data_IF_788934577176
#
_entry.id   IF_788934577176
#
_cell.length_a   1.000
_cell.length_b   1.000
_cell.length_c   1.000
_cell.angle_alpha   90.00
_cell.angle_beta   90.00
_cell.angle_gamma   90.00
#
_symmetry.space_group_name_H-M   'P 1'
#
loop_
_entity.id
_entity.type
_entity.pdbx_description
1 polymer ?
#
# COMPACT_ATOMS: atom_id res chain seq x y z
N UNK A 1 -15.17 7.34 -14.77
CA UNK A 1 -14.94 6.66 -13.53
C UNK A 1 -16.10 5.29 -13.81
N UNK A 2 -16.26 4.69 -14.94
CA UNK A 2 -17.12 3.68 -14.70
C UNK A 2 -15.78 2.40 -15.18
N UNK A 3 -14.47 2.65 -16.02
CA UNK A 3 -13.57 2.09 -15.74
C UNK A 3 -12.88 1.30 -14.68
N UNK A 4 -13.19 2.23 -13.59
CA UNK A 4 -12.61 2.31 -11.85
C UNK A 4 -13.75 0.85 -10.93
N UNK A 5 -15.31 1.09 -11.51
CA UNK A 5 -15.68 0.25 -11.27
C UNK A 5 -15.43 -1.34 -11.51
N UNK A 6 -15.25 -1.77 -12.96
CA UNK A 6 -14.75 -2.83 -13.79
C UNK A 6 -13.89 -3.43 -12.27
N UNK A 7 -12.95 -3.16 -11.91
CA UNK A 7 -11.81 -3.67 -11.21
C UNK A 7 -12.67 -3.85 -9.84
N UNK A 8 -13.49 -3.18 -9.21
CA UNK A 8 -14.22 -3.56 -8.07
C UNK A 8 -14.84 -5.17 -8.79
N UNK A 9 -15.26 -5.39 -9.59
CA UNK A 9 -15.97 -6.50 -10.36
C UNK A 9 -15.16 -8.00 -10.33
N UNK A 10 -13.40 -7.28 -10.04
CA UNK A 10 -12.29 -8.56 -9.64
C UNK A 10 -12.14 -8.97 -8.59
N UNK A 11 -12.55 -7.94 -7.14
CA UNK A 11 -11.83 -8.18 -5.85
C UNK A 11 -12.62 -9.14 -5.78
N UNK A 12 -13.62 -9.58 -6.00
CA UNK A 12 -14.78 -10.96 -5.28
C UNK A 12 -13.66 -11.95 -5.38
N UNK A 13 -13.25 -12.05 -6.89
CA UNK A 13 -12.09 -13.09 -7.01
C UNK A 13 -11.32 -13.17 -6.59
N UNK A 14 -10.29 -12.08 -6.30
CA UNK A 14 -9.00 -12.29 -5.66
C UNK A 14 -9.87 -12.44 -4.20
N UNK A 15 -10.56 -12.16 -3.36
CA UNK A 15 -11.27 -12.31 -1.99
C UNK A 15 -11.48 -13.61 -1.89
N UNK A 16 -12.02 -14.45 -2.99
CA UNK A 16 -12.56 -15.85 -3.07
C UNK A 16 -11.59 -16.97 -2.85
N UNK A 17 -10.46 -16.54 -3.83
CA UNK A 17 -8.78 -16.98 -3.51
C UNK A 17 -8.16 -16.90 -2.41
N UNK A 18 -8.53 -16.03 -1.71
CA UNK A 18 -7.64 -16.05 -0.47
C UNK A 18 -8.45 -16.74 0.61
N UNK A 19 -9.81 -16.54 0.65
CA UNK A 19 -10.55 -17.48 1.38
C UNK A 19 -10.78 -18.93 1.00
N UNK A 20 -10.72 -19.30 -0.13
CA UNK A 20 -10.30 -20.65 -0.46
C UNK A 20 -8.56 -21.39 -0.05
N UNK A 21 -7.79 -20.16 -0.29
CA UNK A 21 -6.25 -20.89 0.25
C UNK A 21 -6.22 -21.02 1.21
N UNK A 22 -6.75 -20.01 1.64
CA UNK A 22 -6.21 -19.17 3.73
C UNK A 22 -7.00 -19.01 4.72
N UNK A 23 -8.13 -19.61 4.17
CA UNK A 23 -9.33 -19.09 5.75
C UNK A 23 -9.64 -18.99 7.01
N UNK A 24 -8.04 -19.62 7.27
CA UNK A 24 -7.88 -19.34 9.05
C UNK A 24 -6.95 -18.48 9.11
N UNK A 25 -5.78 -18.00 8.23
CA UNK A 25 -4.44 -16.73 8.39
C UNK A 25 -5.81 -15.47 7.48
N UNK A 26 -6.81 -15.85 7.35
CA UNK A 26 -8.15 -14.69 6.62
C UNK A 26 -8.50 -14.13 7.76
N UNK A 27 -8.87 -15.07 8.82
CA UNK A 27 -10.00 -14.75 10.11
C UNK A 27 -8.98 -14.50 10.88
N UNK A 28 -7.76 -15.06 10.81
CA UNK A 28 -7.07 -13.97 12.05
C UNK A 28 -6.33 -12.74 11.52
N UNK A 29 -6.03 -12.62 10.23
CA UNK A 29 -5.43 -11.05 10.09
C UNK A 29 -7.00 -10.56 10.04
N UNK A 30 -8.15 -10.87 9.79
CA UNK A 30 -8.74 -9.93 10.25
C UNK A 30 -9.55 -9.31 11.49
N UNK A 31 -8.94 -10.38 12.51
CA UNK A 31 -9.31 -10.35 13.94
C UNK A 31 -8.44 -8.63 14.27
N UNK A 32 -6.87 -9.42 13.99
CA UNK A 32 -5.73 -8.42 14.40
C UNK A 32 -5.88 -7.09 13.72
N UNK A 33 -6.45 -7.15 12.69
CA UNK A 33 -7.08 -5.84 11.93
C UNK A 33 -8.15 -5.00 12.79
N UNK A 34 -9.02 -5.92 12.95
CA UNK A 34 -10.00 -4.76 13.72
C UNK A 34 -9.42 -4.49 15.14
N UNK A 35 -8.69 -5.46 16.14
CA UNK A 35 -8.19 -4.74 17.50
C UNK A 35 -7.33 -3.60 17.27
N UNK A 36 -6.26 -3.33 16.16
CA UNK A 36 -5.31 -2.44 15.25
C UNK A 36 -6.05 -1.19 15.47
N UNK A 37 -7.44 -1.50 14.55
CA UNK A 37 -8.25 -0.28 14.71
C UNK A 37 -9.08 0.57 15.42
N UNK A 38 -9.41 -0.56 16.58
CA UNK A 38 -9.83 0.00 17.88
C UNK A 38 -8.90 0.48 18.97
N UNK A 39 -7.64 -0.25 18.98
CA UNK A 39 -6.68 0.77 20.17
C UNK A 39 -5.89 1.43 19.75
N UNK A 40 -5.62 2.64 18.65
CA UNK A 40 -5.91 3.94 18.66
C UNK A 40 -6.42 4.72 19.57
N UNK A 41 -7.87 4.40 19.49
CA UNK A 41 -9.29 5.34 20.56
C UNK A 41 -8.81 4.93 21.56
N UNK A 42 -8.39 3.34 22.15
CA UNK A 42 -7.79 3.50 23.59
C UNK A 42 -6.51 4.49 23.95
N UNK A 43 -6.10 4.70 23.43
CA UNK A 43 -4.64 5.23 23.80
C UNK A 43 -5.24 6.70 23.35
N UNK A 44 -5.64 7.29 22.71
CA UNK A 44 -6.37 8.76 22.66
C UNK A 44 -7.43 9.16 23.88
N UNK A 45 -8.09 8.44 24.24
CA UNK A 45 -8.72 8.26 25.57
C UNK A 45 -7.65 8.71 26.98
N UNK A 46 -6.91 7.72 27.01
CA UNK A 46 -5.64 7.49 28.05
C UNK A 46 -5.05 9.29 28.08
N UNK A 47 -4.74 9.54 26.90
CA UNK A 47 -4.20 10.99 26.75
C UNK A 47 -5.25 12.33 27.13
N UNK A 48 -6.71 11.88 27.07
CA UNK A 48 -7.34 13.04 27.49
C UNK A 48 -7.15 12.70 29.03
N UNK A 49 -7.53 11.42 29.61
CA UNK A 49 -6.78 11.04 31.25
C UNK A 49 -5.82 12.14 31.94
N UNK A 50 -4.96 12.04 30.64
CA UNK A 50 -3.78 13.25 31.37
C UNK A 50 -3.98 14.55 31.03
N UNK A 51 -4.53 15.02 29.99
CA UNK A 51 -4.98 16.26 29.89
C UNK A 51 -6.06 16.78 31.40
N UNK A 52 -6.94 16.02 31.78
CA UNK A 52 -7.92 16.10 32.16
C UNK A 52 -7.34 16.51 33.92
N UNK A 53 -6.12 15.46 34.01
CA UNK A 53 -5.67 15.20 35.11
C UNK A 53 -5.02 16.83 35.54
N UNK A 54 -4.02 16.67 34.29
CA UNK A 54 -3.02 18.09 34.51
C UNK A 54 -4.46 19.79 34.98
N UNK A 55 -5.07 19.83 34.20
CA UNK A 55 -6.48 20.58 34.02
C UNK A 55 -6.91 21.01 35.39
N UNK A 56 -7.16 19.54 36.11
CA UNK A 56 -8.00 19.43 37.77
C UNK A 56 -6.74 19.82 38.69
N UNK A 57 -5.55 19.48 38.29
CA UNK A 57 -4.48 20.00 39.06
C UNK A 57 -4.05 21.63 39.18
N UNK A 58 -3.85 22.22 38.17
CA UNK A 58 -3.73 23.65 38.21
C UNK A 58 -5.35 24.33 38.55
N UNK A 59 -6.47 23.83 38.21
CA UNK A 59 -7.27 24.26 38.96
C UNK A 59 -7.64 24.11 40.60
N UNK A 60 -6.80 23.55 41.36
CA UNK A 60 -6.76 23.25 42.78
C UNK A 60 -7.52 22.44 43.48
N UNK A 61 -8.57 21.47 42.36
CA UNK A 61 -9.77 20.86 42.47
C UNK A 61 -9.27 19.25 43.21
N UNK A 62 -8.28 18.56 42.45
CA UNK A 62 -7.63 17.78 43.17
C UNK A 62 -6.20 17.29 43.17
N UNK A 63 -5.74 17.01 43.34
CA UNK A 63 -4.26 16.20 43.71
C UNK A 63 -4.79 15.14 43.28
N UNK A 64 -4.60 14.34 42.05
CA UNK A 64 -4.70 12.90 41.96
C UNK A 64 -2.91 12.75 41.45
N UNK A 65 -2.81 11.82 42.62
CA UNK A 65 -1.62 11.74 42.93
C UNK A 65 -0.69 10.83 41.83
N UNK A 66 0.40 11.43 42.30
CA UNK A 66 1.98 11.19 41.19
C UNK A 66 1.54 9.67 40.62
N UNK A 67 1.16 9.01 41.51
CA UNK A 67 1.09 7.21 41.53
C UNK A 67 -0.19 7.03 39.98
N UNK A 68 -1.03 7.74 40.26
CA UNK A 68 -2.52 8.19 39.23
C UNK A 68 -1.78 8.03 37.57
N UNK A 69 -0.99 9.15 37.96
CA UNK A 69 -0.05 9.48 36.47
C UNK A 69 0.68 8.62 36.11
N UNK A 70 1.29 8.20 36.89
CA UNK A 70 2.65 6.94 36.58
C UNK A 70 1.75 5.60 35.33
N UNK A 71 0.27 5.49 36.49
CA UNK A 71 -0.69 4.47 35.90
C UNK A 71 -1.11 4.59 34.88
N UNK A 72 -1.11 5.72 34.33
CA UNK A 72 -1.75 6.03 32.88
C UNK A 72 -0.44 6.13 31.80
N UNK A 73 0.72 6.25 32.24
CA UNK A 73 1.79 6.23 31.65
C UNK A 73 2.40 5.21 31.17
N UNK A 74 2.40 4.10 32.00
CA UNK A 74 2.36 2.58 32.15
C UNK A 74 1.68 2.20 31.28
N UNK A 75 0.46 2.36 31.20
CA UNK A 75 -0.62 1.99 30.09
C UNK A 75 -0.91 2.14 28.99
N UNK A 76 -0.21 3.71 28.36
CA UNK A 76 0.11 3.82 27.21
C UNK A 76 1.16 3.16 27.15
N UNK A 77 2.09 3.33 27.63
CA UNK A 77 3.50 1.62 27.44
C UNK A 77 3.26 1.01 26.70
N UNK A 78 2.10 0.16 28.11
CA UNK A 78 1.70 -1.46 27.26
C UNK A 78 0.55 -1.09 25.90
N UNK A 79 -0.21 0.01 25.74
CA UNK A 79 -0.90 -0.57 24.46
C UNK A 79 0.23 -0.20 23.30
N UNK A 80 0.99 0.65 23.41
CA UNK A 80 1.95 0.97 22.42
C UNK A 80 2.73 -0.79 22.37
N UNK A 81 3.70 -1.20 23.13
CA UNK A 81 3.72 -2.40 23.02
C UNK A 81 2.74 -3.43 21.98
N UNK A 82 1.85 -3.51 22.67
CA UNK A 82 0.34 -4.27 22.03
C UNK A 82 0.50 -3.84 20.97
N UNK A 83 0.29 -3.08 20.31
CA UNK A 83 0.29 -1.73 18.78
C UNK A 83 1.19 -2.78 18.21
N UNK A 84 2.26 -2.59 18.88
CA UNK A 84 3.64 -2.67 17.75
C UNK A 84 3.92 -4.46 17.59
N UNK A 85 3.72 -4.94 18.73
CA UNK A 85 3.46 -6.61 18.52
C UNK A 85 2.37 -6.59 17.71
N UNK A 86 1.49 -6.44 17.73
CA UNK A 86 -0.03 -6.71 16.49
C UNK A 86 0.37 -6.22 15.15
N UNK A 87 0.94 -5.31 14.94
CA UNK A 87 1.75 -5.02 13.63
C UNK A 87 2.49 -6.05 13.06
N UNK A 88 3.53 -6.61 13.77
CA UNK A 88 4.22 -7.54 13.61
C UNK A 88 3.82 -8.78 13.22
N UNK A 89 2.73 -8.55 13.51
CA UNK A 89 1.62 -10.33 13.63
C UNK A 89 1.52 -10.33 12.68
N UNK A 90 0.13 -9.14 12.30
CA UNK A 90 -0.22 -8.85 11.26
C UNK A 90 0.91 -8.75 9.72
N UNK A 91 2.03 -8.53 10.12
CA UNK A 91 3.14 -8.33 9.03
C UNK A 91 2.98 -10.04 8.60
N UNK A 92 3.95 -10.93 9.44
CA UNK A 92 3.55 -12.07 9.38
C UNK A 92 2.34 -13.10 9.25
N UNK A 93 1.44 -12.55 9.51
CA UNK A 93 -0.14 -13.47 9.16
C UNK A 93 0.04 -13.22 7.05
N UNK A 94 -0.18 -11.75 7.06
CA UNK A 94 0.41 -10.97 5.58
C UNK A 94 1.34 -12.09 4.42
N UNK A 95 2.67 -12.10 5.07
CA UNK A 95 3.50 -12.71 4.25
C UNK A 95 3.37 -14.24 4.09
N UNK A 96 2.49 -15.16 4.96
CA UNK A 96 1.90 -16.19 5.05
C UNK A 96 0.88 -16.13 4.29
N UNK A 97 0.03 -15.53 4.20
CA UNK A 97 -0.98 -15.66 2.96
C UNK A 97 -0.46 -15.52 1.81
N UNK A 98 0.54 -14.16 1.67
CA UNK A 98 1.19 -14.10 0.48
C UNK A 98 1.77 -15.69 -0.47
N UNK A 99 2.74 -16.67 1.00
CA UNK A 99 3.37 -17.52 0.34
C UNK A 99 2.20 -18.60 -0.24
N UNK A 100 0.90 -18.80 0.78
CA UNK A 100 -0.17 -19.08 0.13
C UNK A 100 -0.72 -19.46 -0.77
N UNK A 101 -1.06 -17.89 -1.30
CA UNK A 101 -1.89 -17.74 -2.53
C UNK A 101 -1.10 -18.21 -4.32
N UNK A 102 0.51 -17.75 -3.50
CA UNK A 102 1.30 -17.97 -4.81
C UNK A 102 1.56 -19.10 -4.89
N UNK A 103 2.00 -20.22 -3.80
CA UNK A 103 1.93 -21.78 -3.82
C UNK A 103 0.36 -22.00 -4.32
N UNK A 104 -0.84 -22.08 -3.96
CA UNK A 104 -1.89 -22.15 -4.80
C UNK A 104 -2.02 -21.68 -6.24
N UNK A 105 -1.81 -20.84 -6.64
CA UNK A 105 -1.60 -20.43 -8.32
C UNK A 105 -0.58 -21.02 -9.29
N UNK A 106 0.72 -21.00 -8.43
CA UNK A 106 1.50 -22.47 -8.92
C UNK A 106 1.39 -23.72 -9.28
N UNK A 107 0.45 -24.29 -7.96
CA UNK A 107 -0.08 -25.45 -8.01
C UNK A 107 -1.13 -25.64 -9.01
N UNK A 108 -2.32 -25.12 -9.53
CA UNK A 108 -2.94 -24.38 -10.34
C UNK A 108 -2.69 -24.29 -11.71
N UNK A 109 -1.61 -23.45 -11.98
CA UNK A 109 -0.77 -23.43 -13.07
C UNK A 109 0.00 -24.75 -13.82
N UNK A 110 0.51 -25.75 -12.55
CA UNK A 110 1.09 -26.79 -13.16
C UNK A 110 0.05 -28.09 -13.28
N UNK A 111 -0.80 -27.76 -12.85
CA UNK A 111 -1.51 -28.55 -12.78
C UNK A 111 -2.43 -28.59 -14.39
N UNK A 112 -3.01 -26.93 -14.99
CA UNK A 112 -3.30 -26.81 -15.73
C UNK A 112 -2.26 -27.35 -16.95
N UNK A 113 -0.66 -26.57 -17.11
CA UNK A 113 0.43 -27.02 -18.00
C UNK A 113 0.54 -28.20 -18.14
N UNK A 114 0.13 -29.69 -17.25
CA UNK A 114 0.13 -31.09 -17.51
C UNK A 114 -0.86 -31.52 -17.61
N UNK A 115 -2.67 -30.65 -18.30
CA UNK A 115 -3.38 -31.37 -18.45
C UNK A 115 -3.49 -30.99 -19.94
N UNK A 116 -2.34 -29.80 -20.57
CA UNK A 116 -2.79 -29.34 -22.25
C UNK A 116 -1.97 -29.61 -23.57
N UNK A 117 -2.31 -30.13 -24.13
CA UNK A 117 -1.84 -30.85 -25.80
C UNK A 117 -0.70 -29.70 -25.84
N UNK A 118 0.51 -30.40 -26.35
CA UNK A 118 1.87 -29.98 -26.77
C UNK A 118 1.91 -28.67 -27.76
N UNK A 119 0.42 -29.09 -28.64
CA UNK A 119 0.32 -28.05 -30.26
C UNK A 119 0.09 -26.61 -28.99
N UNK A 120 -0.61 -26.62 -28.48
CA UNK A 120 -0.57 -25.38 -27.62
C UNK A 120 0.84 -24.48 -27.05
N UNK A 121 1.61 -25.40 -26.69
CA UNK A 121 3.00 -24.79 -26.54
C UNK A 121 3.76 -24.13 -27.94
N UNK A 122 3.41 -24.39 -28.98
CA UNK A 122 3.43 -23.95 -29.94
C UNK A 122 2.74 -22.56 -30.54
N UNK A 123 1.30 -22.47 -30.26
CA UNK A 123 1.30 -20.98 -29.89
C UNK A 123 1.84 -19.57 -29.25
N UNK A 124 2.25 -18.87 -30.04
CA UNK A 124 2.71 -17.54 -29.51
C UNK A 124 1.33 -16.66 -28.24
N UNK A 125 0.73 -16.76 -28.32
CA UNK A 125 -0.47 -16.39 -27.59
C UNK A 125 -0.57 -17.12 -26.25
N UNK A 126 -0.51 -18.34 -26.59
CA UNK A 126 -0.11 -19.43 -24.84
C UNK A 126 0.65 -19.08 -24.33
N UNK A 127 1.89 -18.76 -24.70
CA UNK A 127 3.42 -18.63 -24.74
C UNK A 127 3.44 -17.45 -23.56
N UNK A 128 2.70 -16.45 -24.36
CA UNK A 128 2.54 -14.94 -23.59
C UNK A 128 1.74 -15.43 -22.41
N UNK A 129 0.42 -15.68 -22.79
CA UNK A 129 -0.51 -15.96 -21.38
C UNK A 129 0.08 -16.52 -20.00
N UNK A 130 1.14 -18.01 -20.31
CA UNK A 130 1.48 -18.63 -19.25
C UNK A 130 2.93 -17.89 -18.76
N UNK A 131 3.75 -17.35 -19.84
CA UNK A 131 4.82 -16.35 -19.01
C UNK A 131 3.98 -15.25 -18.12
N UNK A 132 3.31 -14.51 -18.60
CA UNK A 132 2.38 -13.32 -17.60
C UNK A 132 2.06 -14.25 -16.38
N UNK A 133 1.12 -15.35 -16.71
CA UNK A 133 0.40 -16.17 -15.07
C UNK A 133 2.11 -16.33 -14.51
N UNK A 134 2.90 -17.02 -15.06
CA UNK A 134 3.92 -17.29 -14.08
C UNK A 134 4.63 -16.03 -13.54
N UNK A 135 5.15 -14.91 -13.74
CA UNK A 135 5.67 -13.76 -13.96
C UNK A 135 4.92 -12.73 -13.14
N UNK A 136 3.90 -12.19 -13.60
CA UNK A 136 2.62 -11.45 -12.79
C UNK A 136 1.79 -11.98 -11.75
N UNK A 137 0.78 -12.90 -12.14
CA UNK A 137 0.02 -13.31 -11.01
C UNK A 137 0.33 -13.65 -9.55
N UNK A 138 1.32 -14.41 -9.37
CA UNK A 138 1.85 -14.30 -7.99
C UNK A 138 1.36 -13.27 -7.04
N UNK A 139 2.31 -12.29 -8.01
CA UNK A 139 2.72 -10.88 -7.04
C UNK A 139 1.94 -9.70 -7.37
N UNK A 140 0.99 -9.77 -8.34
CA UNK A 140 -0.01 -8.72 -8.48
C UNK A 140 -1.30 -8.81 -7.62
N UNK A 141 -1.54 -10.64 -7.30
CA UNK A 141 -3.22 -10.98 -6.17
C UNK A 141 -2.63 -10.82 -4.71
N UNK A 142 -1.23 -11.38 -4.17
CA UNK A 142 -0.54 -10.56 -2.84
C UNK A 142 -1.17 -9.23 -2.18
N UNK A 143 -0.52 -8.40 -3.74
CA UNK A 143 -0.40 -6.99 -3.53
C UNK A 143 -1.82 -6.54 -3.41
N UNK A 144 -2.81 -6.94 -4.17
CA UNK A 144 -4.36 -6.84 -3.82
C UNK A 144 -4.89 -6.90 -2.42
N UNK A 145 -4.69 -7.87 -1.90
CA UNK A 145 -4.99 -8.33 -0.93
C UNK A 145 -4.62 -7.21 0.18
N UNK A 146 -3.28 -7.20 0.16
CA UNK A 146 -2.59 -6.17 1.16
C UNK A 146 -2.95 -4.91 0.86
N UNK A 147 -3.20 -4.03 -0.06
CA UNK A 147 -3.79 -2.68 -0.26
C UNK A 147 -5.60 -2.59 0.19
N UNK A 148 -5.94 -4.46 0.24
CA UNK A 148 -7.68 -3.88 0.68
C UNK A 148 -7.29 -4.00 1.73
N UNK A 149 -6.79 -4.74 2.98
CA UNK A 149 -6.60 -5.22 4.33
C UNK A 149 -6.20 -3.38 4.95
N UNK A 150 -5.59 -2.96 4.10
CA UNK A 150 -4.74 -1.34 4.55
C UNK A 150 -5.87 -0.55 4.42
N UNK A 151 -6.43 -0.31 3.66
CA UNK A 151 -7.61 0.35 3.34
C UNK A 151 -8.99 0.12 4.33
N UNK A 152 -9.26 -1.08 4.64
CA UNK A 152 -10.08 -1.78 5.59
C UNK A 152 -9.60 -1.51 6.50
N UNK A 153 -8.73 -1.73 7.40
CA UNK A 153 -7.76 -1.11 8.53
C UNK A 153 -7.82 0.57 8.69
N UNK A 154 -7.77 1.24 7.99
CA UNK A 154 -7.50 2.57 7.92
C UNK A 154 -8.85 3.17 8.33
N UNK A 155 -9.55 2.91 6.91
CA UNK A 155 -11.47 3.15 6.88
C UNK A 155 -11.99 2.87 8.76
N UNK A 156 -11.70 1.80 9.39
CA UNK A 156 -12.15 1.35 10.79
C UNK A 156 -11.52 2.26 11.73
N UNK A 157 -10.04 2.42 11.49
CA UNK A 157 -9.22 3.30 12.51
C UNK A 157 -10.48 4.61 12.68
N UNK A 158 -10.17 5.33 11.59
CA UNK A 158 -10.61 7.07 10.85
C UNK A 158 -12.36 6.66 11.39
N UNK A 159 -13.32 5.49 11.75
CA UNK A 159 -14.46 5.76 11.64
C UNK A 159 -14.40 5.36 13.42
N UNK A 160 -13.60 4.50 14.09
CA UNK A 160 -13.78 4.39 15.80
C UNK A 160 -13.10 5.90 16.16
N UNK A 161 -12.34 6.57 15.52
CA UNK A 161 -12.25 7.83 16.10
C UNK A 161 -13.29 9.05 15.78
N UNK A 162 -13.69 8.67 14.37
CA UNK A 162 -14.94 9.75 14.38
C UNK A 162 -15.51 9.26 15.40
N UNK A 163 -16.24 8.14 15.54
CA UNK A 163 -17.38 7.84 16.65
C UNK A 163 -16.98 8.09 18.01
N UNK A 164 -16.19 8.14 18.48
CA UNK A 164 -15.31 8.31 19.63
C UNK A 164 -15.46 10.13 19.97
N UNK A 165 -15.15 10.89 18.67
CA UNK A 165 -14.65 12.22 19.05
C UNK A 165 -16.54 12.93 19.00
N UNK A 166 -17.55 12.22 17.81
CA UNK A 166 -18.94 12.52 18.15
C UNK A 166 -19.21 12.17 19.38
N UNK A 167 -19.16 11.43 20.40
CA UNK A 167 -19.48 11.27 21.39
C UNK A 167 -19.40 12.68 22.52
N UNK A 168 -18.12 13.28 22.52
CA UNK A 168 -17.71 14.53 23.29
C UNK A 168 -17.77 15.98 22.56
N UNK A 169 -17.59 15.66 21.18
CA UNK A 169 -18.37 17.28 20.68
C UNK A 169 -18.10 17.16 18.76
N UNK A 170 -19.46 17.20 17.96
CA UNK A 170 -19.35 17.18 16.59
C UNK A 170 -18.62 18.08 15.89
N UNK A 171 -18.42 19.07 16.40
CA UNK A 171 -17.80 20.14 15.71
C UNK A 171 -16.28 19.48 15.49
N UNK A 172 -15.68 19.04 16.49
CA UNK A 172 -14.03 18.83 16.25
C UNK A 172 -14.25 17.41 15.67
N UNK A 173 -15.64 16.62 14.90
CA UNK A 173 -15.37 15.93 14.42
C UNK A 173 -15.54 15.95 12.85
N UNK A 174 -16.56 17.13 12.80
CA UNK A 174 -16.42 18.43 11.44
C UNK A 174 -14.99 19.16 11.42
N UNK A 175 -13.94 19.12 12.33
CA UNK A 175 -13.12 19.94 12.08
C UNK A 175 -11.72 18.76 11.07
N UNK A 176 -11.48 17.55 12.04
CA UNK A 176 -11.25 16.14 12.10
C UNK A 176 -11.46 16.41 10.01
N UNK A 177 -12.66 16.10 9.76
CA UNK A 177 -13.22 15.98 8.06
C UNK A 177 -12.45 16.87 7.35
N UNK A 178 -12.51 18.14 7.92
CA UNK A 178 -11.75 19.37 6.98
C UNK A 178 -10.83 19.65 6.94
N UNK A 179 -9.72 18.65 8.01
CA UNK A 179 -8.66 18.99 7.81
C UNK A 179 -8.15 17.58 6.80
N UNK A 180 -8.46 16.39 7.24
CA UNK A 180 -8.11 15.43 5.82
C UNK A 180 -8.80 15.07 4.62
N UNK A 181 -9.53 15.88 4.49
CA UNK A 181 -9.97 15.68 2.78
C UNK A 181 -9.11 16.78 1.57
N UNK A 182 -8.68 17.80 1.74
CA UNK A 182 -7.67 18.38 1.60
C UNK A 182 -6.40 17.28 0.62
N UNK A 183 -6.28 16.76 1.95
CA UNK A 183 -4.91 15.82 1.95
C UNK A 183 -5.54 14.53 0.94
N UNK A 184 -6.66 14.00 1.31
CA UNK A 184 -6.97 12.96 0.13
C UNK A 184 -7.24 13.25 -0.91
N UNK A 185 -7.77 14.95 -1.61
CA UNK A 185 -7.40 15.44 -2.91
C UNK A 185 -6.19 15.22 -3.52
N UNK A 186 -5.00 15.78 -2.49
CA UNK A 186 -3.77 15.64 -3.52
C UNK A 186 -3.65 14.88 -3.19
N UNK A 187 -3.62 13.32 -2.44
CA UNK A 187 -3.63 12.19 -3.05
C UNK A 187 -4.33 11.65 -4.55
N UNK A 188 -5.16 11.38 -4.32
CA UNK A 188 -5.88 11.36 -5.38
C UNK A 188 -5.95 11.85 -6.65
N UNK A 189 -5.29 12.79 -6.85
CA UNK A 189 -5.04 14.06 -7.76
C UNK A 189 -3.32 13.11 -8.66
N UNK A 190 -2.29 13.44 -6.99
CA UNK A 190 -0.74 12.44 -7.31
C UNK A 190 -1.26 11.64 -8.55
N UNK A 191 -2.39 9.95 -7.30
CA UNK A 191 -2.72 9.44 -7.96
C UNK A 191 -2.73 9.14 -9.60
N UNK A 192 -4.09 10.07 -10.18
CA UNK A 192 -4.19 10.22 -10.96
C UNK A 192 -3.29 10.45 -12.70
N UNK A 193 -2.15 11.09 -11.95
CA UNK A 193 -1.14 11.86 -12.57
C UNK A 193 0.07 11.08 -12.70
N UNK A 194 0.38 10.19 -11.47
CA UNK A 194 1.46 8.55 -11.30
C UNK A 194 0.68 8.20 -13.07
N UNK A 195 -0.64 7.69 -12.68
CA UNK A 195 -1.10 6.52 -13.84
C UNK A 195 -1.04 7.21 -15.36
N UNK A 196 -1.47 8.10 -15.06
CA UNK A 196 -1.53 8.63 -16.93
C UNK A 196 0.06 8.59 -17.49
N UNK A 197 0.93 9.50 -16.37
CA UNK A 197 2.35 9.26 -16.69
C UNK A 197 2.84 7.72 -17.26
N UNK A 198 2.57 6.76 -16.17
CA UNK A 198 2.93 5.58 -15.98
C UNK A 198 2.34 5.32 -18.05
N UNK A 199 1.25 5.51 -18.25
CA UNK A 199 0.91 4.99 -19.73
C UNK A 199 1.35 5.68 -20.59
N UNK A 200 1.60 6.94 -20.11
CA UNK A 200 2.47 7.83 -21.39
C UNK A 200 3.86 7.31 -21.46
N UNK A 201 4.85 6.98 -20.29
CA UNK A 201 5.94 6.51 -20.34
C UNK A 201 6.05 5.05 -20.64
N UNK A 202 5.35 4.22 -20.46
CA UNK A 202 5.62 2.87 -21.48
C UNK A 202 6.22 2.27 -22.71
N UNK A 203 6.10 2.81 -23.39
CA UNK A 203 6.81 3.00 -24.47
C UNK A 203 8.25 3.01 -24.58
N UNK A 204 8.32 4.41 -23.88
CA UNK A 204 9.79 4.97 -23.28
C UNK A 204 10.10 3.99 -23.05
N UNK A 205 10.14 3.25 -21.46
CA UNK A 205 10.32 2.18 -20.73
C UNK A 205 10.72 1.13 -21.50
N UNK A 206 9.95 0.10 -22.46
CA UNK A 206 10.08 -0.47 -23.39
C UNK A 206 11.17 -0.33 -24.42
N UNK A 207 11.17 0.87 -24.86
CA UNK A 207 12.60 1.10 -25.57
C UNK A 207 13.96 1.34 -24.77
N UNK A 208 13.64 1.86 -23.64
CA UNK A 208 15.17 1.65 -22.78
C UNK A 208 15.60 0.69 -22.39
N UNK A 209 14.50 0.05 -22.36
CA UNK A 209 14.74 -1.40 -21.89
C UNK A 209 15.28 -3.10 -23.41
N UNK A 210 14.91 -2.22 -24.39
CA UNK A 210 15.10 -2.35 -25.08
C UNK A 210 16.42 -2.59 -26.00
N UNK A 211 16.92 -1.08 -25.50
CA UNK A 211 18.70 -0.74 -25.88
C UNK A 211 19.19 -1.65 -24.56
N UNK A 212 18.76 -1.67 -23.60
CA UNK A 212 19.86 -2.29 -22.44
C UNK A 212 19.95 -3.91 -23.00
N UNK A 213 19.05 -5.10 -23.22
CA UNK A 213 18.67 -6.21 -23.81
C UNK A 213 19.56 -5.99 -25.17
N UNK A 214 19.55 -4.98 -25.75
CA UNK A 214 21.04 -5.25 -26.71
C UNK A 214 22.67 -4.88 -26.75
N UNK A 215 22.72 -4.09 -25.36
CA UNK A 215 24.01 -4.09 -24.67
C UNK A 215 24.41 -5.87 -23.38
N UNK A 216 23.60 -6.39 -23.08
CA UNK A 216 23.90 -6.92 -22.02
C UNK A 216 23.61 -8.44 -22.42
N UNK A 217 22.59 -8.74 -23.29
CA UNK A 217 22.28 -9.93 -24.38
C UNK A 217 23.39 -10.57 -24.89
N UNK A 218 24.07 -12.03 -24.45
CA UNK A 218 25.27 -12.86 -25.41
C UNK A 218 24.73 -12.62 -27.00
N UNK A 219 23.27 -12.45 -27.20
CA UNK A 219 23.14 -12.88 -28.78
C UNK A 219 23.71 -11.38 -29.49
N UNK A 220 22.92 -10.22 -29.11
CA UNK A 220 22.77 -9.18 -30.09
C UNK A 220 25.01 -8.19 -29.41
N UNK A 221 25.26 -8.72 -28.20
CA UNK A 221 26.03 -8.23 -27.44
C UNK A 221 27.71 -8.03 -28.71
N UNK A 222 27.66 -9.89 -29.61
CA UNK A 222 28.73 -10.09 -30.36
C UNK A 222 28.61 -8.99 -31.49
N UNK A 223 27.46 -8.70 -32.06
CA UNK A 223 27.26 -7.42 -33.22
C UNK A 223 28.10 -5.84 -32.57
N UNK A 224 27.03 -5.96 -31.69
CA UNK A 224 27.18 -4.50 -31.04
C UNK A 224 29.13 -4.39 -30.60
N UNK A 225 29.48 -5.70 -30.18
CA UNK A 225 31.05 -5.58 -30.17
C UNK A 225 32.00 -4.98 -31.11
N UNK A 226 31.50 -6.05 -32.32
CA UNK A 226 31.89 -6.20 -33.26
C UNK A 226 31.71 -4.83 -34.44
N UNK A 227 30.71 -4.12 -33.98
CA UNK A 227 30.28 -2.83 -34.77
C UNK A 227 31.00 -1.45 -34.34
N UNK A 228 30.93 -1.41 -32.64
CA UNK A 228 31.33 -0.89 -31.69
C UNK A 228 30.27 -0.01 -31.51
N UNK A 229 28.88 -0.39 -31.71
CA UNK A 229 27.97 0.59 -31.60
C UNK A 229 27.42 0.39 -29.75
N UNK A 230 28.24 -0.41 -28.75
CA UNK A 230 27.75 -0.54 -27.47
C UNK A 230 27.84 0.43 -26.65
N UNK A 231 28.67 1.65 -27.00
CA UNK A 231 28.41 2.76 -26.50
C UNK A 231 27.18 3.92 -26.30
N UNK A 232 27.24 3.81 -28.19
CA UNK A 232 25.99 4.88 -28.65
C UNK A 232 24.56 4.16 -27.74
N UNK A 233 24.50 2.92 -28.04
CA UNK A 233 23.12 2.17 -27.19
C UNK A 233 22.97 2.73 -25.86
N UNK A 234 23.86 2.74 -24.53
CA UNK A 234 24.39 2.69 -23.79
C UNK A 234 23.66 4.31 -22.90
N UNK A 235 24.72 5.53 -24.10
CA UNK A 235 23.88 6.67 -23.91
C UNK A 235 22.73 7.05 -24.25
N UNK A 236 22.09 6.58 -25.49
CA UNK A 236 20.47 6.57 -25.69
C UNK A 236 19.86 5.58 -24.28
N UNK A 237 20.38 4.64 -24.13
CA UNK A 237 19.50 4.03 -22.56
C UNK A 237 19.12 5.30 -21.49
N UNK A 238 20.98 6.04 -21.42
CA UNK A 238 20.69 6.90 -20.24
C UNK A 238 19.74 7.55 -20.45
N UNK A 239 20.27 8.47 -21.31
CA UNK A 239 19.37 9.85 -21.84
C UNK A 239 17.58 9.60 -21.61
N UNK A 240 16.92 8.37 -22.48
CA UNK A 240 15.67 8.03 -22.10
C UNK A 240 15.67 7.63 -20.47
N UNK A 241 16.23 7.05 -20.06
CA UNK A 241 16.30 6.77 -18.45
C UNK A 241 15.94 8.16 -17.36
N UNK A 242 17.10 9.52 -17.85
CA UNK A 242 16.92 10.35 -17.21
C UNK A 242 16.04 11.15 -17.53
N UNK A 243 15.35 10.90 -18.49
CA UNK A 243 14.08 11.80 -19.22
C UNK A 243 12.85 11.46 -18.58
N UNK A 244 12.69 10.01 -17.81
CA UNK A 244 11.68 9.14 -17.28
C UNK A 244 11.95 9.88 -16.12
N UNK A 245 13.02 9.81 -15.47
CA UNK A 245 13.71 9.93 -13.86
C UNK A 245 13.10 11.43 -13.88
N UNK A 246 13.47 12.45 -14.35
CA UNK A 246 13.38 14.06 -14.25
C UNK A 246 11.59 14.07 -14.05
N UNK A 247 10.67 13.65 -15.46
CA UNK A 247 9.35 13.63 -14.90
C UNK A 247 8.80 13.00 -13.80
N UNK A 248 9.16 11.84 -13.61
CA UNK A 248 8.63 11.36 -12.23
C UNK A 248 8.60 11.92 -11.35
N UNK A 249 10.01 12.85 -10.98
CA UNK A 249 10.67 13.41 -10.35
C UNK A 249 9.75 15.23 -9.68
N UNK A 250 9.30 15.02 -11.02
CA UNK A 250 8.55 16.40 -11.37
C UNK A 250 7.28 16.29 -10.52
N UNK A 251 6.28 15.29 -10.68
CA UNK A 251 5.05 14.60 -9.97
C UNK A 251 5.47 14.45 -8.48
N UNK A 252 6.43 13.93 -8.18
CA UNK A 252 6.97 14.07 -6.85
C UNK A 252 6.93 15.27 -6.13
N UNK A 253 7.70 16.29 -6.54
CA UNK A 253 7.92 17.23 -6.04
C UNK A 253 6.83 18.59 -5.93
N UNK A 254 5.87 17.86 -6.97
CA UNK A 254 4.49 18.79 -7.21
C UNK A 254 3.58 18.61 -5.74
N UNK A 255 3.24 16.76 -5.99
CA UNK A 255 2.82 16.18 -4.78
C UNK A 255 3.30 16.67 -3.31
N UNK A 256 4.66 16.69 -2.85
CA UNK A 256 5.32 17.33 -1.82
C UNK A 256 5.10 18.62 -1.39
N UNK A 257 5.49 19.20 -2.39
CA UNK A 257 4.88 20.52 -1.96
C UNK A 257 2.86 20.83 -1.82
N UNK A 258 2.52 20.50 -2.50
CA UNK A 258 0.84 20.56 -2.05
C UNK A 258 0.64 19.95 -0.80
N UNK A 259 1.04 18.80 -0.20
CA UNK A 259 1.11 18.03 0.79
C UNK A 259 1.68 18.98 2.43
N UNK A 260 2.69 19.58 1.93
CA UNK A 260 3.09 20.35 3.00
C UNK A 260 2.27 21.89 2.91
N UNK A 261 1.56 22.13 2.05
CA UNK A 261 0.81 23.47 2.14
C UNK A 261 -1.07 22.53 2.58
N UNK A 262 -1.03 21.74 2.66
CA UNK A 262 -2.11 21.09 3.53
C UNK A 262 -1.83 20.89 4.83
N UNK A 263 -0.62 20.58 5.16
CA UNK A 263 -0.25 20.64 6.60
C UNK A 263 -0.29 22.11 7.05
N UNK A 264 0.27 22.68 7.01
CA UNK A 264 0.74 24.06 7.09
C UNK A 264 -0.70 24.65 7.46
N UNK A 265 -2.41 24.40 6.19
CA UNK A 265 -3.03 24.45 6.63
C UNK A 265 -4.16 24.17 7.54
N UNK A 266 -4.05 22.64 7.58
CA UNK A 266 -4.46 21.72 9.00
C UNK A 266 -4.21 22.31 10.27
N UNK A 267 -2.98 22.79 10.53
CA UNK A 267 -2.00 23.55 11.63
C UNK A 267 -2.49 24.88 12.31
N UNK A 268 -2.89 25.42 11.65
CA UNK A 268 -3.49 26.66 11.11
C UNK A 268 -4.93 27.04 11.84
N UNK A 269 -5.63 25.86 11.03
CA UNK A 269 -7.65 25.97 11.47
C UNK A 269 -7.78 24.92 12.42
#
# INVERSE_FOLDING_TARGET
>A
MLKKLKVVLKIDRGLALVWESSRRWAIFGLVVMLLLGVLPVASLYLHKLIIDLITESVMGSRSGGLSFLVGIIVALAAIEIVVAFLRSLSSYITLSQEHLVQDHVLHTLHGKSTSLDLAYYENPAYHDSLHLAQEEAPARTSKLVQVLGVILQNGLSLLAVMIFLMTYHWGVALLLVVAVVPGLVVHLRSSDRIFAWKKSAASREREAGYYHWLVTTPTPAKEMRVFGFGRVFSEWARKLRGQLRGEILKIQKWRLSREFFVALGTIVA
#
